data_IF_428860942601
#
_entry.id   IF_428860942601
#
_cell.length_a   1.000
_cell.length_b   1.000
_cell.length_c   1.000
_cell.angle_alpha   90.00
_cell.angle_beta   90.00
_cell.angle_gamma   90.00
#
_symmetry.space_group_name_H-M   'P 1'
#
loop_
_entity.id
_entity.type
_entity.pdbx_description
1 polymer ?
#
# COMPACT_ATOMS: atom_id res chain seq x y z
N UNK A 1 -7.60 -12.97 20.67
CA UNK A 1 -7.37 -13.11 19.24
C UNK A 1 -8.76 -12.17 18.84
N UNK A 2 -8.71 -11.15 17.86
CA UNK A 2 -9.64 -10.18 17.40
C UNK A 2 -10.20 -10.52 15.91
N UNK A 3 -10.99 -11.70 15.73
CA UNK A 3 -11.79 -12.49 14.51
C UNK A 3 -12.49 -11.38 13.96
N UNK A 4 -12.80 -10.16 14.15
CA UNK A 4 -13.45 -9.30 13.45
C UNK A 4 -12.36 -8.71 12.29
N UNK A 5 -10.94 -8.68 12.66
CA UNK A 5 -10.46 -8.58 11.74
C UNK A 5 -10.02 -8.95 10.44
N UNK A 6 -10.50 -10.62 10.47
CA UNK A 6 -10.49 -11.24 9.18
C UNK A 6 -11.20 -10.50 8.09
N UNK A 7 -12.38 -9.64 8.21
CA UNK A 7 -12.67 -8.73 7.39
C UNK A 7 -12.18 -7.81 7.11
N UNK A 8 -11.44 -7.13 7.64
CA UNK A 8 -10.60 -5.92 7.66
C UNK A 8 -9.63 -6.41 6.76
N UNK A 9 -9.05 -7.74 7.01
CA UNK A 9 -7.78 -8.73 6.26
C UNK A 9 -7.94 -8.89 4.38
N UNK A 10 -9.53 -9.20 4.48
CA UNK A 10 -10.12 -9.55 3.15
C UNK A 10 -9.91 -7.98 2.51
N UNK A 11 -10.29 -6.83 2.79
CA UNK A 11 -10.43 -5.85 1.84
C UNK A 11 -8.68 -5.48 1.74
N UNK A 12 -7.71 -5.48 2.71
CA UNK A 12 -6.88 -5.09 2.28
C UNK A 12 -6.10 -6.26 1.46
N UNK A 13 -6.59 -7.43 2.03
CA UNK A 13 -5.47 -8.20 0.82
C UNK A 13 -6.32 -8.23 -0.23
N UNK A 14 -7.61 -7.79 -0.52
CA UNK A 14 -8.12 -7.01 -1.99
C UNK A 14 -7.82 -6.24 -3.02
N UNK A 15 -7.24 -5.00 -2.45
CA UNK A 15 -6.31 -4.13 -2.91
C UNK A 15 -5.01 -4.58 -3.32
N UNK A 16 -4.28 -5.50 -2.38
CA UNK A 16 -3.10 -5.90 -2.62
C UNK A 16 -2.73 -6.61 -3.91
N UNK A 17 -4.37 -6.86 -4.51
CA UNK A 17 -4.30 -7.71 -6.10
C UNK A 17 -3.94 -6.49 -6.80
N UNK A 18 -4.31 -5.54 -6.47
CA UNK A 18 -4.83 -4.40 -7.73
C UNK A 18 -3.30 -3.46 -7.58
N UNK A 19 -3.08 -3.39 -8.97
CA UNK A 19 -1.59 -2.33 -9.13
C UNK A 19 -1.70 -0.81 -8.27
N UNK A 20 -1.11 -0.43 -8.26
CA UNK A 20 -1.42 1.14 -7.69
C UNK A 20 -2.01 1.34 -6.54
N UNK A 21 -2.85 0.18 -5.97
CA UNK A 21 -3.44 0.39 -4.60
C UNK A 21 -3.18 -0.57 -3.68
N UNK A 22 -2.38 0.04 -2.35
CA UNK A 22 -1.79 -0.47 -1.20
C UNK A 22 -2.81 -0.75 -0.22
N UNK A 23 -2.82 -1.88 0.32
CA UNK A 23 -3.09 -2.45 1.95
C UNK A 23 -3.38 -1.60 2.94
N UNK A 24 -2.23 -0.90 2.98
CA UNK A 24 -1.86 0.34 3.59
C UNK A 24 -2.92 1.20 3.77
N UNK A 25 -3.10 1.72 2.22
CA UNK A 25 -4.44 2.87 1.71
C UNK A 25 -5.77 2.04 3.04
N UNK A 26 -6.26 1.07 2.77
CA UNK A 26 -7.26 0.64 2.90
C UNK A 26 -7.32 0.23 4.52
N UNK A 27 -6.10 0.08 5.00
CA UNK A 27 -6.04 0.46 6.62
C UNK A 27 -6.64 1.59 7.03
N UNK A 28 -5.91 2.80 6.33
CA UNK A 28 -6.15 3.89 6.48
C UNK A 28 -8.11 4.25 6.64
N UNK A 29 -8.44 3.33 5.33
CA UNK A 29 -9.94 4.09 5.15
C UNK A 29 -10.82 2.67 6.13
N UNK A 30 -10.11 1.88 6.88
CA UNK A 30 -11.05 1.20 7.93
C UNK A 30 -10.56 1.89 9.35
N UNK A 31 -9.58 2.87 9.43
CA UNK A 31 -9.17 3.18 10.51
C UNK A 31 -8.26 2.41 11.88
N UNK A 32 -7.72 1.68 11.07
CA UNK A 32 -6.82 0.58 12.10
C UNK A 32 -5.83 0.59 11.64
N UNK A 33 -5.04 1.69 10.56
CA UNK A 33 -3.96 2.09 10.47
C UNK A 33 -2.96 2.67 11.21
N UNK A 34 -2.97 3.44 12.24
CA UNK A 34 -2.18 3.54 13.95
C UNK A 34 -2.12 2.33 14.25
N UNK A 35 -3.17 1.93 14.64
CA UNK A 35 -3.36 0.24 15.66
C UNK A 35 -2.50 -0.85 14.67
N UNK A 36 -2.41 -0.95 13.06
CA UNK A 36 -1.40 -1.75 12.35
C UNK A 36 0.01 -1.45 12.50
N UNK A 37 0.27 -0.14 12.33
CA UNK A 37 1.79 0.19 12.60
C UNK A 37 2.19 0.23 14.04
N UNK A 38 1.33 0.30 14.87
CA UNK A 38 1.53 -0.28 16.43
C UNK A 38 1.77 -1.22 16.82
N UNK A 39 0.85 -2.33 16.16
CA UNK A 39 1.17 -4.15 16.40
C UNK A 39 2.51 -4.22 15.59
N UNK A 40 2.83 -3.90 14.07
CA UNK A 40 3.77 -4.90 13.83
C UNK A 40 5.00 -4.02 14.44
N UNK A 41 5.24 -3.02 14.53
CA UNK A 41 6.09 -2.47 15.96
C UNK A 41 6.33 -3.06 17.16
N UNK A 42 4.96 -3.62 17.47
CA UNK A 42 5.03 -3.98 19.02
C UNK A 42 5.20 -5.71 19.13
N UNK A 43 5.68 -6.10 17.90
CA UNK A 43 5.76 -8.01 18.07
C UNK A 43 6.86 -8.28 18.48
N UNK A 44 7.95 -7.86 19.09
CA UNK A 44 8.91 -7.75 19.84
C UNK A 44 8.43 -7.32 21.13
N UNK A 45 7.94 -6.64 21.71
CA UNK A 45 7.71 -5.93 23.25
C UNK A 45 6.61 -7.32 24.06
N UNK A 46 7.52 -6.71 25.27
CA UNK A 46 6.45 -7.60 26.33
C UNK A 46 5.28 -8.27 26.09
N UNK A 47 4.56 -7.12 24.91
CA UNK A 47 3.41 -7.44 24.99
C UNK A 47 3.08 -8.01 23.70
N UNK A 48 3.91 -8.70 22.87
CA UNK A 48 3.38 -9.20 21.92
C UNK A 48 2.28 -10.08 21.53
N UNK A 49 1.94 -11.05 22.41
CA UNK A 49 0.86 -11.74 22.20
C UNK A 49 -0.47 -10.88 21.97
N UNK A 50 -0.41 -9.52 22.63
CA UNK A 50 -2.14 -8.47 22.59
C UNK A 50 -1.86 -8.37 20.67
N UNK A 51 -0.23 -8.13 20.26
CA UNK A 51 -0.20 -7.39 18.88
C UNK A 51 -0.64 -8.42 17.94
N UNK A 52 -0.09 -9.59 18.13
CA UNK A 52 -0.21 -10.99 17.30
C UNK A 52 -1.77 -11.43 17.05
N UNK A 53 -2.41 -11.24 18.44
CA UNK A 53 -3.77 -11.23 18.40
C UNK A 53 -4.61 -10.49 17.61
N UNK A 54 -3.89 -9.51 17.12
CA UNK A 54 -4.30 -8.23 15.64
C UNK A 54 -3.93 -8.69 15.06
N UNK A 55 -2.71 -9.02 14.47
CA UNK A 55 -2.37 -9.41 13.19
C UNK A 55 -2.71 -10.34 12.38
N UNK A 56 -2.11 -11.72 13.49
CA UNK A 56 -3.09 -13.22 12.95
C UNK A 56 -4.35 -12.92 12.21
N UNK A 57 -5.18 -13.01 13.09
CA UNK A 57 -6.61 -12.46 12.25
C UNK A 57 -6.36 -11.60 10.35
N UNK A 58 -6.01 -10.54 10.62
CA UNK A 58 -5.96 -9.73 9.56
C UNK A 58 -4.85 -10.42 8.63
N UNK A 59 -3.47 -11.24 8.79
CA UNK A 59 -2.84 -11.76 7.86
C UNK A 59 -3.94 -13.08 7.69
N UNK A 60 -4.53 -13.77 8.29
CA UNK A 60 -5.65 -14.60 7.61
C UNK A 60 -6.66 -14.30 6.48
N UNK A 61 -7.51 -12.82 6.96
CA UNK A 61 -7.87 -12.18 6.17
C UNK A 61 -7.38 -11.85 4.83
N UNK A 62 -6.22 -11.08 4.58
CA UNK A 62 -5.56 -10.98 3.40
C UNK A 62 -5.28 -12.25 2.80
N UNK A 63 -4.69 -13.42 3.50
CA UNK A 63 -4.03 -14.93 2.60
C UNK A 63 -5.87 -15.12 2.08
N UNK A 64 -6.78 -15.02 2.39
CA UNK A 64 -7.64 -15.24 2.21
C UNK A 64 -8.41 -14.58 1.05
N UNK A 65 -8.49 -13.06 0.98
CA UNK A 65 -8.49 -12.64 0.16
C UNK A 65 -7.60 -13.09 -1.43
N UNK A 66 -6.38 -13.07 -0.90
CA UNK A 66 -5.04 -13.39 -2.22
C UNK A 66 -5.60 -14.59 -3.00
N UNK A 67 -5.80 -15.87 -1.74
CA UNK A 67 -6.52 -16.77 -2.65
C UNK A 67 -7.81 -17.33 -3.10
N UNK A 68 -9.04 -16.46 -2.74
CA UNK A 68 -9.81 -16.64 -2.96
C UNK A 68 -10.56 -15.70 -3.66
N UNK A 69 -9.93 -14.73 -4.11
CA UNK A 69 -10.24 -13.37 -4.94
C UNK A 69 -9.38 -13.40 -6.30
N UNK A 70 -7.92 -13.93 -5.84
CA UNK A 70 -7.37 -13.31 -7.21
C UNK A 70 -8.08 -13.71 -8.63
N UNK A 71 -8.74 -14.69 -9.03
CA UNK A 71 -9.58 -15.48 -10.41
C UNK A 71 -10.23 -14.15 -10.57
N UNK A 72 -10.92 -13.43 -9.46
CA UNK A 72 -11.90 -12.58 -9.67
C UNK A 72 -11.54 -11.68 -10.10
N UNK A 73 -10.19 -10.74 -9.21
CA UNK A 73 -9.73 -9.61 -9.85
C UNK A 73 -9.13 -9.62 -10.96
N UNK A 74 -8.04 -10.54 -11.47
CA UNK A 74 -7.55 -11.33 -12.37
C UNK A 74 -9.04 -11.06 -13.76
N UNK A 75 -10.19 -11.60 -13.48
CA UNK A 75 -11.16 -11.20 -14.59
C UNK A 75 -11.73 -9.87 -14.76
N UNK A 76 -11.44 -9.21 -13.89
CA UNK A 76 -11.67 -7.88 -13.16
C UNK A 76 -11.27 -6.90 -14.18
N UNK A 77 -9.69 -7.10 -13.78
CA UNK A 77 -8.42 -6.55 -14.28
C UNK A 77 -8.28 -6.63 -15.92
N UNK A 78 -8.39 -7.88 -16.57
CA UNK A 78 -8.02 -8.28 -17.66
C UNK A 78 -9.99 -7.50 -18.55
N UNK A 79 -11.02 -7.86 -18.44
CA UNK A 79 -12.89 -7.54 -19.16
C UNK A 79 -12.46 -6.23 -18.32
N UNK A 80 -12.51 -5.75 -17.42
CA UNK A 80 -13.43 -4.71 -16.77
C UNK A 80 -12.04 -3.31 -16.32
N UNK A 81 -10.95 -3.34 -16.76
CA UNK A 81 -9.93 -2.74 -16.05
C UNK A 81 -10.32 -1.28 -15.70
N UNK A 82 -11.19 -0.15 -16.78
CA UNK A 82 -11.08 1.04 -16.44
C UNK A 82 -12.50 0.68 -15.40
N UNK A 83 -13.58 0.02 -15.19
CA UNK A 83 -14.69 0.47 -14.27
C UNK A 83 -13.82 0.03 -12.47
N UNK A 84 -12.84 -0.99 -13.13
CA UNK A 84 -12.16 -1.48 -12.05
C UNK A 84 -11.22 -0.80 -10.79
N UNK A 85 -10.39 0.34 -11.95
CA UNK A 85 -9.51 1.22 -11.30
C UNK A 85 -10.41 2.92 -10.76
N UNK A 86 -11.33 2.68 -11.87
CA UNK A 86 -12.11 3.75 -11.51
C UNK A 86 -13.26 3.68 -9.92
N UNK A 87 -13.49 2.34 -9.57
CA UNK A 87 -13.78 1.67 -8.49
C UNK A 87 -12.68 2.65 -7.15
N UNK A 88 -11.22 2.57 -7.63
CA UNK A 88 -9.99 2.50 -6.74
C UNK A 88 -10.11 3.80 -6.70
N UNK A 89 -10.29 4.75 -7.81
CA UNK A 89 -10.42 6.24 -7.60
C UNK A 89 -11.37 6.89 -6.94
N UNK A 90 -12.58 6.02 -6.51
CA UNK A 90 -13.71 6.58 -5.72
C UNK A 90 -13.52 6.72 -4.14
N UNK A 91 -12.93 5.19 -3.75
CA UNK A 91 -12.12 4.83 -2.89
C UNK A 91 -11.10 5.69 -2.08
N UNK A 92 -10.27 5.96 -3.30
CA UNK A 92 -9.14 7.08 -2.57
C UNK A 92 -9.21 8.32 -2.63
N UNK A 93 -10.49 9.12 -3.02
CA UNK A 93 -10.63 10.48 -3.22
C UNK A 93 -11.88 10.53 -1.97
N UNK A 94 -12.63 9.30 -1.66
CA UNK A 94 -13.14 9.18 -0.27
C UNK A 94 -12.58 9.47 0.48
N UNK A 95 -11.36 9.04 0.65
CA UNK A 95 -10.59 9.14 2.08
C UNK A 95 -9.47 10.61 2.40
N UNK A 96 -9.24 11.08 0.98
CA UNK A 96 -8.57 12.58 1.68
C UNK A 96 -9.16 13.43 2.15
N UNK A 97 -10.98 13.30 2.17
CA UNK A 97 -11.25 14.22 3.74
C UNK A 97 -10.53 13.78 4.72
N UNK A 98 -11.12 12.12 5.11
CA UNK A 98 -10.64 11.69 6.62
C UNK A 98 -9.42 11.96 6.88
N UNK A 99 -8.44 12.10 5.71
CA UNK A 99 -7.09 11.97 5.73
C UNK A 99 -6.32 13.51 6.55
N UNK A 100 -7.39 14.16 6.16
CA UNK A 100 -7.44 15.93 6.24
C UNK A 100 -7.74 15.97 7.53
N UNK A 101 -9.58 15.32 7.88
CA UNK A 101 -9.71 15.90 9.22
C UNK A 101 -8.91 15.42 10.66
N UNK A 102 -8.06 14.25 10.33
CA UNK A 102 -7.01 13.15 11.00
C UNK A 102 -6.10 14.57 11.45
N UNK A 103 -5.37 14.64 9.86
CA UNK A 103 -3.94 15.91 10.47
C UNK A 103 -4.69 17.28 11.20
N UNK A 104 -5.69 17.74 10.64
CA UNK A 104 -5.87 18.91 11.00
C UNK A 104 -6.79 18.36 12.77
N UNK A 105 -6.84 17.53 13.43
CA UNK A 105 -6.74 17.19 14.76
C UNK A 105 -5.94 17.22 15.61
N UNK A 106 -4.64 16.61 14.95
CA UNK A 106 -3.39 16.54 15.29
C UNK A 106 -1.76 17.45 14.91
N UNK A 107 -2.23 18.41 13.92
CA UNK A 107 -1.76 19.50 13.24
C UNK A 107 -2.42 20.99 12.94
N UNK A 108 -1.67 21.92 12.94
CA UNK A 108 -2.20 23.23 12.47
C UNK A 108 -1.74 23.22 10.91
N UNK A 109 -2.07 23.98 9.94
CA UNK A 109 -1.66 24.06 8.96
C UNK A 109 -0.55 25.39 8.77
N UNK A 110 0.44 24.72 7.80
CA UNK A 110 1.77 25.47 7.72
C UNK A 110 2.06 25.28 6.01
N UNK A 111 2.98 26.50 5.52
CA UNK A 111 3.28 26.08 4.04
C UNK A 111 4.77 24.59 3.89
N UNK A 112 4.89 24.64 4.58
CA UNK A 112 5.80 23.20 5.09
C UNK A 112 4.63 22.41 4.68
N UNK A 113 4.11 21.53 5.04
CA UNK A 113 2.94 20.79 4.73
C UNK A 113 2.61 20.43 3.74
N UNK A 114 1.95 21.76 3.04
CA UNK A 114 1.78 21.68 1.53
C UNK A 114 2.68 21.20 0.69
N UNK A 115 3.98 21.71 1.25
CA UNK A 115 5.27 21.19 0.58
C UNK A 115 5.78 19.92 0.61
N UNK A 116 5.34 19.43 1.36
CA UNK A 116 5.55 17.89 1.49
C UNK A 116 4.78 17.35 1.17
N UNK A 117 3.35 17.76 0.97
CA UNK A 117 1.75 16.57 0.44
C UNK A 117 2.48 17.10 -1.06
N UNK A 118 2.75 17.97 -1.82
CA UNK A 118 2.95 18.30 -3.00
C UNK A 118 4.59 17.15 -3.11
N UNK A 119 5.79 17.01 -2.51
CA UNK A 119 6.70 15.92 -2.67
C UNK A 119 6.34 15.11 -2.85
N UNK A 120 5.30 14.31 -2.15
CA UNK A 120 4.70 13.32 -1.65
C UNK A 120 3.60 13.09 -2.82
N UNK A 121 3.18 13.71 -3.54
CA UNK A 121 2.24 13.20 -4.41
C UNK A 121 3.40 13.86 -5.18
N UNK A 122 4.02 13.88 -6.04
CA UNK A 122 5.14 13.95 -7.41
C UNK A 122 5.79 12.86 -6.85
N UNK A 123 6.27 12.62 -6.21
CA UNK A 123 7.67 11.19 -5.77
C UNK A 123 6.32 9.89 -6.09
N UNK A 124 4.82 9.99 -6.12
CA UNK A 124 4.29 8.72 -6.57
C UNK A 124 3.34 8.79 -7.34
N UNK A 125 2.99 10.13 -7.84
CA UNK A 125 2.60 10.21 -9.60
C UNK A 125 3.46 9.94 -10.42
N UNK A 126 5.19 10.54 -10.28
CA UNK A 126 6.07 10.04 -11.31
C UNK A 126 5.94 8.77 -11.68
N UNK A 127 5.73 7.52 -10.81
CA UNK A 127 5.44 6.22 -10.76
C UNK A 127 4.45 5.88 -12.06
N UNK A 128 3.90 6.95 -12.62
CA UNK A 128 3.13 6.10 -13.38
C UNK A 128 3.55 6.88 -15.06
N UNK A 129 4.67 8.09 -15.09
CA UNK A 129 5.41 8.26 -16.22
C UNK A 129 6.60 7.03 -16.43
N UNK A 130 7.23 6.65 -15.10
CA UNK A 130 8.14 5.96 -15.29
C UNK A 130 8.15 4.54 -15.90
N UNK A 131 8.53 4.36 -16.99
CA UNK A 131 8.80 2.98 -17.58
C UNK A 131 9.29 1.95 -16.62
N UNK A 132 9.42 1.21 -16.08
CA UNK A 132 10.44 0.27 -15.05
C UNK A 132 11.33 0.09 -16.31
N UNK A 133 12.47 0.20 -15.48
CA UNK A 133 13.89 -0.65 -16.48
C UNK A 133 13.64 -2.09 -16.95
N UNK A 134 13.64 -2.54 -18.22
CA UNK A 134 14.51 -3.74 -18.68
C UNK A 134 16.05 -4.10 -18.25
N UNK A 135 15.62 -4.71 -16.80
CA UNK A 135 16.74 -4.87 -16.07
C UNK A 135 17.27 -6.31 -16.21
N UNK A 136 18.54 -6.72 -16.43
CA UNK A 136 19.00 -8.15 -16.69
C UNK A 136 18.61 -9.09 -15.08
N UNK A 137 18.23 -10.03 -15.49
CA UNK A 137 18.06 -10.63 -14.23
C UNK A 137 18.98 -10.96 -13.39
N UNK A 138 19.52 -10.74 -12.30
CA UNK A 138 20.79 -11.00 -11.28
C UNK A 138 20.66 -12.18 -10.75
N UNK A 139 21.78 -13.02 -11.95
CA UNK A 139 22.05 -14.32 -11.52
C UNK A 139 23.17 -14.65 -11.00
N UNK A 140 24.13 -13.51 -11.01
CA UNK A 140 25.54 -13.84 -10.06
C UNK A 140 25.33 -12.54 -9.20
N UNK A 141 25.93 -13.35 -7.73
CA UNK A 141 25.60 -12.74 -6.71
C UNK A 141 27.04 -11.96 -6.40
N UNK A 142 27.48 -11.15 -6.30
CA UNK A 142 28.46 -10.10 -6.02
C UNK A 142 27.64 -9.25 -4.46
N UNK A 143 28.52 -8.77 -3.63
CA UNK A 143 28.57 -8.17 -2.08
C UNK A 143 27.63 -6.78 -2.61
N UNK A 144 27.87 -6.33 -3.73
CA UNK A 144 26.87 -5.08 -4.27
C UNK A 144 25.67 -5.70 -4.38
N UNK A 145 25.50 -6.58 -5.44
CA UNK A 145 24.15 -6.82 -5.47
C UNK A 145 23.34 -7.39 -4.47
N UNK A 146 23.89 -8.52 -3.73
CA UNK A 146 23.38 -8.45 -1.96
C UNK A 146 22.75 -7.17 -1.02
N UNK A 147 23.75 -6.38 -1.33
CA UNK A 147 23.42 -5.05 -0.57
C UNK A 147 22.63 -4.23 -1.27
N UNK A 148 22.54 -4.35 -2.81
CA UNK A 148 21.18 -3.87 -3.40
C UNK A 148 19.50 -4.69 -3.16
N UNK A 149 19.65 -6.12 -3.48
CA UNK A 149 18.57 -7.17 -3.14
C UNK A 149 18.21 -6.72 -1.55
N UNK A 150 19.19 -6.37 -0.76
CA UNK A 150 18.60 -6.59 0.28
C UNK A 150 17.99 -5.11 0.79
N UNK A 151 19.00 -3.99 0.93
CA UNK A 151 17.68 -2.76 1.02
C UNK A 151 16.77 -2.49 -0.17
N UNK A 152 16.55 -3.25 -1.14
CA UNK A 152 15.36 -3.08 -2.42
C UNK A 152 14.19 -4.13 -1.37
N UNK A 153 14.77 -5.10 -0.57
CA UNK A 153 13.58 -5.90 0.05
C UNK A 153 12.91 -4.81 1.30
N UNK A 154 14.19 -3.86 1.92
CA UNK A 154 13.64 -3.25 3.23
C UNK A 154 13.29 -2.18 2.20
N UNK A 155 13.19 -1.07 1.67
CA UNK A 155 12.81 -0.25 0.55
C UNK A 155 11.07 -0.49 0.33
N UNK A 156 10.74 -1.75 -0.37
CA UNK A 156 9.71 -2.54 -1.01
C UNK A 156 8.97 -2.82 0.33
N UNK A 157 9.60 -3.04 1.34
CA UNK A 157 8.62 -3.74 2.82
C UNK A 157 7.77 -1.85 3.39
N UNK A 158 8.77 -1.12 3.70
CA UNK A 158 8.50 0.28 4.07
C UNK A 158 7.40 0.83 3.05
N UNK A 159 7.43 0.85 1.72
CA UNK A 159 6.09 1.21 1.06
C UNK A 159 5.19 0.28 1.12
N UNK A 160 5.18 -1.12 1.44
CA UNK A 160 3.80 -1.46 1.86
C UNK A 160 3.42 -0.97 3.20
N UNK A 161 4.06 -0.86 3.91
CA UNK A 161 3.62 0.15 5.20
C UNK A 161 3.39 1.84 4.99
N UNK A 162 3.49 2.04 3.87
CA UNK A 162 2.83 3.60 3.62
C UNK A 162 1.55 3.67 2.71
N UNK A 163 0.82 4.51 3.07
CA UNK A 163 -0.50 4.24 1.90
C UNK A 163 0.03 5.05 0.86
N UNK A 164 -1.11 4.39 -0.54
CA UNK A 164 -0.55 5.31 -1.65
C UNK A 164 0.90 4.56 -2.16
N UNK A 165 1.84 3.79 -1.98
CA UNK A 165 2.68 3.12 -2.20
C UNK A 165 2.65 2.10 -2.08
N UNK A 166 2.79 0.97 -3.14
CA UNK A 166 3.03 -0.30 -3.82
C UNK A 166 4.13 -0.73 -3.95
N UNK A 167 4.66 -1.79 -2.74
CA UNK A 167 6.11 -2.04 -2.49
C UNK A 167 6.82 -3.07 -3.74
N UNK A 168 6.13 -3.66 -4.52
CA UNK A 168 5.98 -3.88 -5.70
C UNK A 168 6.58 -3.01 -6.48
N UNK A 169 5.85 -1.99 -6.70
CA UNK A 169 6.20 -0.79 -7.69
C UNK A 169 7.67 -0.43 -7.66
N UNK A 170 8.13 -0.21 -6.42
CA UNK A 170 9.13 -0.11 -5.45
C UNK A 170 10.85 -0.68 -5.85
N UNK A 171 10.16 -1.81 -5.96
CA UNK A 171 11.34 -3.13 -6.44
C UNK A 171 10.95 -3.24 -8.25
N UNK A 172 9.88 -2.62 -8.87
CA UNK A 172 10.06 -1.88 -10.44
C UNK A 172 11.21 -1.25 -10.45
N UNK A 173 10.54 -0.10 -9.99
CA UNK A 173 11.59 1.27 -10.39
C UNK A 173 13.17 0.80 -10.11
N UNK A 174 13.67 0.39 -8.97
CA UNK A 174 14.83 -0.04 -8.61
C UNK A 174 15.66 -1.15 -9.69
N UNK A 175 14.51 -1.63 -10.63
CA UNK A 175 15.07 -2.55 -11.77
C UNK A 175 15.55 -3.84 -10.81
N UNK A 176 14.74 -4.59 -9.76
CA UNK A 176 14.96 -5.93 -8.93
C UNK A 176 14.09 -6.93 -8.96
N UNK A 177 12.77 -6.39 -9.25
CA UNK A 177 11.70 -6.87 -8.93
C UNK A 177 11.68 -8.33 -10.11
N UNK A 178 12.01 -8.32 -11.34
CA UNK A 178 12.19 -9.74 -12.16
C UNK A 178 13.16 -11.03 -11.81
N UNK A 179 14.65 -10.03 -10.88
CA UNK A 179 15.58 -11.08 -10.22
C UNK A 179 14.69 -11.42 -9.19
N UNK A 180 13.80 -10.89 -8.39
CA UNK A 180 12.87 -10.93 -6.96
C UNK A 180 11.72 -12.17 -7.44
N UNK A 181 11.01 -12.20 -8.73
CA UNK A 181 10.05 -13.38 -9.16
C UNK A 181 11.38 -14.64 -9.82
N UNK A 182 11.80 -14.40 -10.32
CA UNK A 182 12.82 -15.10 -11.15
C UNK A 182 13.23 -16.11 -10.02
N UNK A 183 13.98 -15.76 -8.58
CA UNK A 183 14.17 -16.22 -7.29
C UNK A 183 13.13 -17.03 -7.15
N UNK A 184 11.96 -16.45 -6.98
CA UNK A 184 10.51 -16.86 -6.61
C UNK A 184 10.35 -18.46 -7.06
N UNK A 185 10.24 -18.18 -8.38
CA UNK A 185 9.71 -18.85 -9.25
C UNK A 185 10.74 -20.26 -9.25
N UNK A 186 12.04 -20.06 -9.47
CA UNK A 186 13.16 -20.91 -9.66
C UNK A 186 13.86 -21.40 -8.24
N UNK A 187 12.86 -20.98 -6.99
CA UNK A 187 12.93 -21.17 -5.80
C UNK A 187 14.64 -21.26 -5.46
N UNK A 188 15.41 -19.88 -5.75
CA UNK A 188 16.46 -19.14 -5.16
C UNK A 188 16.78 -19.06 -3.96
N UNK A 189 17.03 -19.91 -2.92
CA UNK A 189 16.96 -19.64 -1.37
C UNK A 189 17.96 -18.66 -0.87
N UNK A 190 19.21 -18.05 -1.70
CA UNK A 190 19.49 -17.13 -1.43
C UNK A 190 19.34 -15.94 -1.72
N UNK A 191 18.97 -15.79 -3.01
CA UNK A 191 18.25 -14.02 -3.00
C UNK A 191 16.98 -14.53 -2.72
N UNK A 192 15.98 -14.84 -1.96
CA UNK A 192 14.92 -15.05 -1.19
C UNK A 192 15.44 -15.07 -0.11
N UNK A 193 16.50 -15.52 0.80
CA UNK A 193 17.26 -14.98 2.02
C UNK A 193 17.64 -13.80 1.92
N UNK A 194 18.14 -12.98 1.22
CA UNK A 194 18.66 -11.60 1.56
C UNK A 194 17.77 -10.81 1.04
N UNK A 195 16.55 -10.86 0.18
CA UNK A 195 15.18 -9.94 0.29
C UNK A 195 14.39 -9.88 1.26
N UNK A 196 14.39 -11.36 1.73
CA UNK A 196 13.67 -12.05 2.79
C UNK A 196 13.74 -11.26 4.18
N UNK A 197 15.07 -11.49 3.99
CA UNK A 197 15.96 -10.54 5.14
C UNK A 197 15.93 -9.09 5.24
N UNK A 198 15.99 -8.09 4.11
CA UNK A 198 15.59 -7.47 3.64
C UNK A 198 14.10 -6.22 4.35
N UNK A 199 13.21 -7.31 3.69
CA UNK A 199 11.79 -7.33 4.25
C UNK A 199 11.51 -6.60 5.83
N UNK A 200 12.19 -8.36 6.49
CA UNK A 200 11.88 -8.45 7.71
C UNK A 200 12.74 -7.30 8.31
N UNK A 201 13.56 -7.11 8.42
CA UNK A 201 14.46 -5.87 8.92
C UNK A 201 13.61 -4.41 8.75
N UNK A 202 13.66 -4.23 7.75
CA UNK A 202 13.29 -3.28 6.98
C UNK A 202 11.44 -3.09 7.72
N UNK A 203 10.76 -4.12 7.84
CA UNK A 203 8.93 -4.25 8.41
C UNK A 203 9.20 -3.33 9.41
N UNK A 204 10.17 -4.34 10.41
CA UNK A 204 10.63 -3.58 11.93
C UNK A 204 10.92 -2.20 12.11
N UNK A 205 12.03 -2.22 11.23
CA UNK A 205 12.67 -0.81 11.51
C UNK A 205 11.97 0.23 11.25
N UNK A 206 11.23 0.32 9.73
CA UNK A 206 10.20 1.10 9.15
C UNK A 206 9.24 1.44 10.50
N UNK A 207 8.06 0.26 10.71
CA UNK A 207 6.83 0.38 11.63
C UNK A 207 7.89 1.05 12.77
N UNK A 208 8.95 0.94 13.32
CA UNK A 208 9.08 1.79 14.49
C UNK A 208 9.15 3.38 14.44
N UNK A 209 9.94 3.61 13.03
CA UNK A 209 10.06 4.86 12.79
C UNK A 209 8.85 5.81 12.10
N UNK A 210 7.98 4.64 11.33
CA UNK A 210 6.77 5.84 11.36
C UNK A 210 5.70 5.68 12.51
N UNK A 211 6.07 4.92 13.46
CA UNK A 211 5.08 5.10 14.83
C UNK A 211 5.76 6.31 15.23
N UNK A 212 6.80 6.56 15.50
CA UNK A 212 7.77 7.41 16.11
C UNK A 212 7.40 8.93 15.18
N UNK A 213 7.33 8.87 13.85
CA UNK A 213 6.94 10.49 13.18
C UNK A 213 5.70 10.62 13.71
N UNK A 214 4.86 9.23 13.12
CA UNK A 214 3.27 9.86 13.57
C UNK A 214 2.80 10.03 15.33
N UNK A 215 3.79 10.09 16.28
CA UNK A 215 3.79 10.23 17.61
C UNK A 215 4.27 11.37 17.95
N UNK A 216 5.40 12.22 17.53
CA UNK A 216 6.04 13.21 17.58
C UNK A 216 6.40 14.50 16.68
N UNK A 217 5.56 14.06 15.18
CA UNK A 217 5.70 15.01 14.12
C UNK A 217 4.25 14.58 12.90
N UNK A 218 3.05 14.17 13.40
CA UNK A 218 1.71 14.22 13.30
C UNK A 218 1.81 14.88 12.31
N UNK A 219 1.34 16.23 12.03
CA UNK A 219 1.57 17.37 10.88
C UNK A 219 2.31 16.51 9.36
N UNK A 220 3.58 16.99 9.67
CA UNK A 220 4.54 16.50 8.58
C UNK A 220 4.43 14.89 7.99
N UNK A 221 3.56 13.89 9.55
CA UNK A 221 3.56 12.26 8.72
C UNK A 221 2.31 12.50 7.96
N UNK A 222 1.03 13.18 8.52
CA UNK A 222 0.05 13.03 7.87
C UNK A 222 0.06 13.76 6.46
N UNK A 223 0.60 15.02 6.62
CA UNK A 223 1.17 15.67 4.93
C UNK A 223 1.66 14.69 3.87
N UNK A 224 2.64 14.25 4.55
CA UNK A 224 3.49 13.13 3.23
C UNK A 224 2.40 12.13 3.31
N UNK A 225 1.40 11.43 4.18
CA UNK A 225 0.63 10.45 3.73
C UNK A 225 -0.47 11.13 2.74
N UNK A 226 -0.84 12.32 3.08
CA UNK A 226 -1.91 12.64 2.15
C UNK A 226 -1.48 12.96 1.11
N UNK A 227 -0.42 13.21 0.94
CA UNK A 227 0.30 13.74 -0.88
C UNK A 227 0.83 12.48 -1.60
N UNK A 228 0.95 10.97 -0.72
CA UNK A 228 1.78 9.75 -1.54
C UNK A 228 0.00 9.30 -2.10
N UNK A 229 -1.20 9.24 -0.79
CA UNK A 229 -2.61 9.19 -1.70
C UNK A 229 -2.86 9.93 -3.06
N UNK A 230 -2.86 11.23 -2.86
CA UNK A 230 -2.98 11.79 -3.96
C UNK A 230 -2.54 11.87 -4.96
N UNK A 231 -0.89 11.74 -4.96
CA UNK A 231 -0.12 10.69 -6.15
C UNK A 231 -0.55 9.61 -6.64
N UNK A 232 -1.08 8.97 -5.96
CA UNK A 232 -1.70 7.28 -6.23
C UNK A 232 -2.94 7.56 -7.11
N UNK A 233 -3.51 8.56 -7.36
CA UNK A 233 -4.08 9.04 -8.02
C UNK A 233 -4.13 8.72 -9.71
N UNK A 234 -2.63 9.36 -10.07
CA UNK A 234 -2.30 9.51 -10.82
C UNK A 234 -1.49 8.05 -11.53
N UNK A 235 -1.18 7.30 -10.66
CA UNK A 235 -1.13 5.72 -10.74
C UNK A 235 -1.77 4.48 -11.13
N UNK A 236 -3.38 5.09 -10.47
CA UNK A 236 -4.42 4.17 -10.93
C UNK A 236 -4.94 4.37 -11.92
N UNK A 237 -5.13 5.93 -12.71
CA UNK A 237 -5.52 6.29 -13.44
C UNK A 237 -6.01 5.51 -14.98
N UNK A 238 -6.77 5.08 -15.30
CA UNK A 238 -6.87 4.21 -16.21
C UNK A 238 -6.69 4.79 -17.64
N UNK A 239 -6.73 5.88 -17.86
CA UNK A 239 -7.43 6.58 -19.20
C UNK A 239 -8.77 7.02 -19.22
N UNK A 240 -9.57 7.45 -20.62
CA UNK A 240 -10.59 7.59 -20.72
C UNK A 240 -11.35 6.36 -21.30
N UNK A 241 -12.45 5.43 -21.05
CA UNK A 241 -12.91 4.53 -21.75
C UNK A 241 -13.05 4.95 -23.16
N UNK A 242 -13.11 3.62 -23.87
CA UNK A 242 -13.26 4.14 -24.87
C UNK A 242 -14.56 3.67 -25.75
N UNK A 243 -15.65 2.87 -24.34
CA UNK A 243 -17.14 3.01 -25.24
C UNK A 243 -18.50 3.43 -24.13
N UNK A 244 -19.16 3.88 -24.90
CA UNK A 244 -20.27 3.73 -23.52
C UNK A 244 -20.55 3.05 -22.51
N UNK A 245 -20.55 1.77 -23.10
CA UNK A 245 -20.87 0.97 -21.70
C UNK A 245 -19.74 0.93 -20.38
N UNK A 246 -18.56 0.77 -21.18
CA UNK A 246 -17.61 1.00 -20.03
C UNK A 246 -17.51 2.57 -19.53
N UNK A 247 -17.82 3.67 -20.07
CA UNK A 247 -17.78 4.85 -18.91
C UNK A 247 -19.57 4.64 -18.06
N UNK A 248 -20.06 4.08 -18.28
CA UNK A 248 -21.17 3.89 -17.41
C UNK A 248 -21.14 3.50 -16.23
N UNK A 249 -20.34 2.35 -16.40
CA UNK A 249 -20.03 1.31 -15.53
C UNK A 249 -18.92 1.80 -14.40
N UNK A 250 -17.62 2.81 -15.53
CA UNK A 250 -16.96 3.35 -14.85
C UNK A 250 -17.38 4.52 -13.40
N UNK A 251 -18.27 5.31 -14.02
CA UNK A 251 -18.99 5.86 -13.12
C UNK A 251 -19.98 5.65 -11.83
N UNK A 252 -20.33 4.54 -12.15
CA UNK A 252 -21.04 3.62 -11.46
C UNK A 252 -20.20 2.97 -10.23
N UNK A 253 -19.15 2.68 -10.39
CA UNK A 253 -17.91 2.48 -10.21
C UNK A 253 -17.32 2.80 -8.78
N UNK A 254 -17.33 4.32 -9.44
CA UNK A 254 -16.53 5.26 -9.07
C UNK A 254 -17.28 5.91 -7.90
N UNK A 255 -18.55 6.15 -8.22
CA UNK A 255 -19.42 6.66 -7.01
C UNK A 255 -19.45 5.37 -6.06
N UNK A 256 -19.22 4.07 -6.66
CA UNK A 256 -20.16 3.09 -5.65
C UNK A 256 -18.88 3.10 -4.39
N UNK A 257 -17.15 2.91 -4.95
CA UNK A 257 -16.14 3.46 -4.24
C UNK A 257 -16.09 4.75 -3.33
N UNK A 258 -16.32 5.34 -3.62
CA UNK A 258 -16.53 6.53 -3.06
C UNK A 258 -17.37 6.82 -2.08
N UNK A 259 -18.74 6.11 -1.83
CA UNK A 259 -19.91 6.10 -1.33
C UNK A 259 -19.23 5.14 -0.06
N UNK A 260 -18.71 4.04 -0.34
CA UNK A 260 -18.44 3.09 0.65
C UNK A 260 -17.34 3.56 1.49
N UNK A 261 -16.71 4.40 1.24
CA UNK A 261 -15.56 5.11 2.17
C UNK A 261 -16.05 6.08 3.15
N UNK A 262 -17.83 6.99 2.77
CA UNK A 262 -18.41 7.87 3.10
C UNK A 262 -19.27 7.16 4.44
N UNK A 263 -19.80 5.86 3.47
CA UNK A 263 -20.45 5.07 4.80
C UNK A 263 -19.34 4.42 5.69
N UNK A 264 -18.37 3.69 5.66
CA UNK A 264 -17.44 3.15 6.76
C UNK A 264 -16.88 4.43 7.52
N UNK A 265 -16.18 5.81 6.76
CA UNK A 265 -15.99 6.97 7.43
C UNK A 265 -16.93 7.09 8.77
N UNK A 266 -18.30 7.01 8.23
CA UNK A 266 -19.03 7.40 9.89
C UNK A 266 -19.00 6.53 11.09
N UNK A 267 -18.38 5.43 10.92
CA UNK A 267 -18.35 4.37 12.04
C UNK A 267 -17.10 4.43 12.76
N UNK A 268 -15.87 5.19 11.92
CA UNK A 268 -14.91 5.38 12.54
C UNK A 268 -14.04 6.48 13.56
N UNK A 269 -15.35 7.54 13.57
CA UNK A 269 -15.50 8.83 14.16
C UNK A 269 -16.01 8.73 15.56
#
# INVERSE_FOLDING_TARGET
>A
MEWKNILRGIAMGTSDLIPGVSGGTIAVILGIYDRLIEAISGVFSRQWKKHIGFLIPLAIGMGAAILGLSRLIEFLLLEYYAPTQFFFIGLILGIIPLLMFEFKSRATMRPVHIVAMVIGAILVASMAIIKPADTAIITELSTGTALLLFFSGWLGSMAMLLPGISGSFVLLLIGVYPTVISALSNLNVLIIGIVGLGVAVGFIVSSKVIRYLLGNFPGMTFSVILGLVIGSLAVVFPGLPETATMWVLSVVSFVAGFLIVRLLGRFSV
#
